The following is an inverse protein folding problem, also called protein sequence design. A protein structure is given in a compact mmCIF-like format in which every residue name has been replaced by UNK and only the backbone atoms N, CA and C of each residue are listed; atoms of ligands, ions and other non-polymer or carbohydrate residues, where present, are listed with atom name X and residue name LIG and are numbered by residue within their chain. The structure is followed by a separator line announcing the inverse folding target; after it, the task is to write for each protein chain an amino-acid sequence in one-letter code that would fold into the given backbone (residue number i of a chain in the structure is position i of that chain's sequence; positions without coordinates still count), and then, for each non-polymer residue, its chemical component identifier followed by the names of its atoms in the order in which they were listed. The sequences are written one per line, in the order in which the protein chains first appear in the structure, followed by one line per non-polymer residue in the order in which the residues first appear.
data_IF_969952068306
#
_entry.id   IF_969952068306
#
_cell.length_a   1.000
_cell.length_b   1.000
_cell.length_c   1.000
_cell.angle_alpha   90.00
_cell.angle_beta   90.00
_cell.angle_gamma   90.00
#
_symmetry.space_group_name_H-M   'P 1'
#
loop_
_entity.id
_entity.type
_entity.pdbx_description
1 polymer ?
#
# COMPACT_ATOMS: atom_id res chain seq x y z
N UNK A 1 10.59 24.54 -0.79
CA UNK A 1 10.54 23.47 -0.85
C UNK A 1 8.90 22.96 -0.23
N UNK A 2 8.23 21.93 -1.01
CA UNK A 2 7.16 21.36 -0.43
C UNK A 2 6.91 20.24 -0.06
N UNK A 3 6.63 20.49 1.05
CA UNK A 3 6.71 18.98 1.96
C UNK A 3 5.14 18.41 1.61
N UNK A 4 5.32 16.86 1.43
CA UNK A 4 3.97 16.34 1.53
C UNK A 4 3.98 16.56 3.06
N UNK A 5 2.35 16.98 3.28
CA UNK A 5 2.09 16.95 4.80
C UNK A 5 0.77 16.45 4.70
N UNK A 6 -0.48 17.14 5.16
CA UNK A 6 -1.24 15.98 5.95
C UNK A 6 -2.36 15.04 4.75
N UNK A 7 -2.73 14.06 5.18
CA UNK A 7 -3.45 13.38 4.01
C UNK A 7 -4.44 13.64 3.98
N UNK A 8 -5.20 14.36 3.09
CA UNK A 8 -6.40 15.15 2.32
C UNK A 8 -6.85 14.37 1.26
N UNK A 9 -6.88 13.18 1.37
CA UNK A 9 -7.76 11.68 0.46
C UNK A 9 -8.45 11.39 1.25
N UNK A 10 -9.65 11.26 0.73
CA UNK A 10 -11.24 10.65 1.44
C UNK A 10 -11.20 8.95 1.26
N UNK A 11 -12.13 9.02 1.72
CA UNK A 11 -12.12 6.78 1.99
C UNK A 11 -12.48 6.32 0.09
N UNK A 12 -12.91 7.24 -0.87
CA UNK A 12 -13.24 6.50 -2.18
C UNK A 12 -11.53 6.19 -2.80
N UNK A 13 -10.77 7.25 -2.11
CA UNK A 13 -9.46 7.16 -2.68
C UNK A 13 -8.66 5.87 -2.32
N UNK A 14 -8.73 6.32 -1.06
CA UNK A 14 -8.15 5.34 0.06
C UNK A 14 -8.56 3.57 0.34
N UNK A 15 -9.73 3.17 -1.34
CA UNK A 15 -10.00 2.05 -1.01
C UNK A 15 -11.42 1.54 -0.38
N UNK A 16 -12.03 2.95 -0.42
CA UNK A 16 -13.54 2.86 -0.50
C UNK A 16 -13.99 2.03 0.44
N UNK A 17 -14.54 2.85 1.70
CA UNK A 17 -15.68 2.73 2.87
C UNK A 17 -17.33 2.00 2.03
N UNK A 18 -17.12 2.01 0.63
CA UNK A 18 -18.74 1.62 0.19
C UNK A 18 -18.25 1.12 -1.29
N UNK A 19 -19.00 -0.31 -1.14
CA UNK A 19 -19.09 -1.18 -1.94
C UNK A 19 -18.61 -0.76 -3.54
N UNK A 20 -17.60 -0.95 -4.16
CA UNK A 20 -17.28 -0.96 -5.75
C UNK A 20 -18.66 -0.76 -6.19
N UNK A 21 -19.12 0.34 -6.96
CA UNK A 21 -20.42 0.00 -7.78
C UNK A 21 -20.06 -0.23 -9.16
N UNK A 22 -19.17 -1.16 -9.58
CA UNK A 22 -18.08 -2.01 -10.76
C UNK A 22 -18.44 -3.05 -10.46
N UNK A 23 -18.40 -4.23 -11.50
CA UNK A 23 -18.20 -5.32 -11.16
C UNK A 23 -16.98 -5.72 -10.77
N UNK A 24 -15.92 -5.41 -11.09
CA UNK A 24 -14.32 -5.67 -10.34
C UNK A 24 -14.59 -5.54 -8.91
N UNK A 25 -13.74 -6.08 -8.89
CA UNK A 25 -12.78 -6.13 -7.46
C UNK A 25 -12.18 -4.79 -7.03
N UNK A 26 -12.01 -4.91 -5.84
CA UNK A 26 -11.17 -3.24 -5.46
C UNK A 26 -9.90 -3.39 -5.85
N UNK A 27 -9.07 -2.76 -6.49
CA UNK A 27 -7.85 -2.74 -6.30
C UNK A 27 -6.89 -2.97 -5.04
N UNK A 28 -6.19 -3.89 -4.91
CA UNK A 28 -5.46 -3.64 -3.50
C UNK A 28 -4.39 -2.66 -3.76
N UNK A 29 -4.38 -1.95 -2.75
CA UNK A 29 -3.52 -1.26 -2.51
C UNK A 29 -1.78 -1.64 -1.40
N UNK A 30 -0.55 -0.89 -2.04
CA UNK A 30 0.40 -1.23 -1.87
C UNK A 30 1.60 -0.25 -1.80
N UNK A 31 2.00 0.17 -0.32
CA UNK A 31 2.83 1.33 -0.20
C UNK A 31 4.04 0.70 0.07
N UNK A 32 5.38 1.08 -0.04
CA UNK A 32 6.51 1.10 0.24
C UNK A 32 7.21 2.32 0.67
N UNK A 33 7.50 2.77 1.96
CA UNK A 33 8.06 3.96 2.67
C UNK A 33 9.66 3.40 2.28
N UNK A 34 10.63 4.59 2.26
CA UNK A 34 11.94 4.21 2.45
C UNK A 34 12.36 4.92 3.73
N UNK A 35 13.28 3.96 4.76
CA UNK A 35 13.56 5.00 5.70
C UNK A 35 14.61 6.21 5.88
N UNK A 36 14.24 7.32 6.45
CA UNK A 36 15.21 8.52 5.62
C UNK A 36 14.80 9.46 4.76
N UNK A 37 14.02 9.30 4.34
CA UNK A 37 13.03 10.07 3.08
C UNK A 37 12.85 11.34 3.35
N UNK A 38 13.89 11.81 2.35
CA UNK A 38 13.49 13.68 3.05
C UNK A 38 12.78 13.84 2.34
N UNK A 39 12.05 13.69 1.73
CA UNK A 39 10.72 13.96 0.80
C UNK A 39 9.29 14.06 1.74
N UNK A 40 9.01 12.82 2.66
CA UNK A 40 7.89 11.86 3.13
C UNK A 40 8.16 12.36 4.39
N UNK A 41 8.05 12.94 5.32
CA UNK A 41 8.53 13.35 7.06
C UNK A 41 8.58 11.97 7.59
N UNK A 42 9.24 11.52 8.38
CA UNK A 42 8.68 10.18 9.26
C UNK A 42 7.07 9.82 9.87
N UNK A 43 7.30 11.50 10.71
CA UNK A 43 6.03 11.41 11.62
C UNK A 43 4.80 11.47 10.47
N UNK A 44 4.51 12.01 9.28
CA UNK A 44 3.49 12.05 8.33
C UNK A 44 3.35 10.77 7.61
N UNK A 45 4.60 9.93 7.36
CA UNK A 45 4.49 8.56 7.33
C UNK A 45 3.96 7.47 7.94
N UNK A 46 4.12 7.59 9.54
CA UNK A 46 3.80 6.74 10.72
C UNK A 46 1.89 7.33 10.85
N UNK A 47 1.84 8.41 10.82
CA UNK A 47 0.45 8.71 11.00
C UNK A 47 -0.25 7.73 9.74
N UNK A 48 0.28 8.12 8.36
CA UNK A 48 -0.46 7.67 7.30
C UNK A 48 -1.10 6.15 7.92
N UNK A 49 0.25 5.39 7.94
CA UNK A 49 0.55 3.95 8.46
C UNK A 49 -0.77 3.79 9.47
N UNK A 50 -0.66 4.39 10.61
CA UNK A 50 -1.38 4.29 11.72
C UNK A 50 -2.89 4.28 11.27
N UNK A 51 -3.38 5.29 10.61
CA UNK A 51 -4.48 5.76 10.14
C UNK A 51 -5.29 4.72 9.23
N UNK A 52 -4.30 4.45 8.09
CA UNK A 52 -4.68 3.83 7.10
C UNK A 52 -4.50 2.47 6.47
N UNK A 53 -3.44 2.19 7.09
CA UNK A 53 -2.56 0.63 6.90
C UNK A 53 -3.39 -0.03 7.48
N UNK A 54 -3.71 -1.49 6.43
CA UNK A 54 -4.43 -2.86 6.93
C UNK A 54 -3.87 -3.35 8.40
N UNK A 55 -3.99 -3.42 9.52
CA UNK A 55 -3.41 -4.23 10.45
C UNK A 55 -3.79 -5.69 10.35
N UNK A 56 -2.91 -6.11 11.10
CA UNK A 56 -3.40 -7.85 11.12
C UNK A 56 -3.96 -8.33 11.91
N UNK A 57 -4.73 -7.70 12.99
CA UNK A 57 -5.83 -7.69 13.71
C UNK A 57 -7.41 -7.16 12.86
N UNK A 58 -6.98 -6.55 11.51
CA UNK A 58 -8.24 -5.77 10.94
C UNK A 58 -9.30 -7.28 10.65
N UNK A 59 -10.41 -6.76 11.29
CA UNK A 59 -11.32 -7.08 10.61
C UNK A 59 -11.73 -7.54 9.05
N UNK A 60 -12.57 -8.67 8.67
CA UNK A 60 -12.69 -8.97 7.60
C UNK A 60 -13.07 -7.98 6.52
N UNK A 61 -14.11 -7.12 7.15
CA UNK A 61 -14.67 -5.93 6.84
C UNK A 61 -13.90 -4.80 6.00
N UNK A 62 -12.30 -4.87 6.99
CA UNK A 62 -11.31 -3.46 6.64
C UNK A 62 -9.98 -4.29 5.20
N UNK A 63 -10.47 -5.13 4.66
CA UNK A 63 -9.61 -6.30 3.66
C UNK A 63 -9.15 -5.04 2.60
N UNK A 64 -10.47 -3.96 2.59
CA UNK A 64 -9.56 -3.37 1.48
C UNK A 64 -8.67 -2.10 1.86
N UNK A 65 -8.44 -1.91 2.86
CA UNK A 65 -7.40 -0.99 3.61
C UNK A 65 -5.92 -1.57 2.87
N UNK A 66 -4.62 -0.69 2.59
CA UNK A 66 -3.70 -0.48 1.89
C UNK A 66 -2.97 -1.51 3.26
N UNK A 67 -2.12 -1.89 2.19
CA UNK A 67 -0.66 -2.70 2.77
C UNK A 67 0.38 -1.62 2.76
N UNK A 68 0.98 -1.21 3.99
CA UNK A 68 1.58 -0.24 3.85
C UNK A 68 3.05 -0.71 5.07
N UNK A 69 4.35 -0.36 4.29
CA UNK A 69 5.48 -1.54 4.48
C UNK A 69 6.38 0.15 5.18
N UNK A 70 7.40 -0.23 5.96
CA UNK A 70 8.36 0.75 5.84
C UNK A 70 9.81 -0.13 5.35
N UNK A 71 10.34 -0.04 4.48
CA UNK A 71 11.64 -0.50 4.31
C UNK A 71 12.96 -0.20 5.41
N UNK A 72 13.17 -1.14 6.01
CA UNK A 72 14.55 -0.95 7.07
C UNK A 72 15.87 -0.88 6.46
N UNK A 73 15.80 -1.21 5.37
CA UNK A 73 17.12 -1.14 4.94
C UNK A 73 17.77 0.24 4.40
N UNK A 74 17.18 1.29 4.41
CA UNK A 74 17.81 2.91 5.02
C UNK A 74 17.39 3.34 2.92
N UNK A 75 16.65 3.08 2.34
CA UNK A 75 16.48 3.06 0.65
C UNK A 75 16.01 5.11 1.07
N UNK A 76 17.04 5.01 0.46
CA UNK A 76 16.97 6.49 -0.03
C UNK A 76 15.52 7.01 -0.91
N UNK A 77 14.58 7.97 -0.80
CA UNK A 77 13.21 8.33 -1.84
C UNK A 77 13.55 8.16 -3.39
N UNK A 78 14.66 8.91 -4.17
CA UNK A 78 15.35 8.13 -4.92
C UNK A 78 15.81 6.68 -5.45
N UNK A 79 14.94 5.87 -4.75
CA UNK A 79 15.77 4.34 -4.45
C UNK A 79 14.98 3.72 -6.12
N UNK A 80 14.20 4.10 -7.13
CA UNK A 80 13.86 3.71 -8.00
C UNK A 80 15.11 3.99 -9.19
N UNK A 81 16.26 4.99 -8.54
CA UNK A 81 17.10 5.20 -9.45
C UNK A 81 18.11 4.44 -9.49
N UNK A 82 18.52 4.31 -8.12
CA UNK A 82 19.67 3.23 -7.38
C UNK A 82 19.56 2.21 -6.95
N UNK A 83 18.34 1.64 -6.31
CA UNK A 83 17.98 0.36 -5.62
C UNK A 83 16.71 -0.08 -6.98
N UNK A 84 16.45 -0.06 -8.08
CA UNK A 84 15.82 -0.43 -8.66
C UNK A 84 16.13 -2.57 -8.40
N UNK A 85 17.11 -3.27 -8.53
CA UNK A 85 16.94 -4.61 -8.68
C UNK A 85 15.83 -4.71 -7.19
N UNK A 86 16.63 -4.50 -5.85
CA UNK A 86 15.58 -4.49 -4.68
C UNK A 86 13.81 -4.37 -4.70
N UNK A 87 13.85 -3.46 -5.78
CA UNK A 87 12.20 -2.74 -6.25
C UNK A 87 11.71 -3.10 -6.68
N UNK A 88 12.63 -4.05 -7.36
CA UNK A 88 11.87 -4.46 -8.65
C UNK A 88 11.33 -6.34 -8.20
N UNK A 89 12.01 -6.26 -7.47
CA UNK A 89 12.24 -7.92 -6.11
C UNK A 89 11.18 -7.67 -5.55
N UNK A 90 10.82 -6.78 -4.81
CA UNK A 90 10.01 -6.52 -3.92
C UNK A 90 8.42 -6.16 -5.34
N UNK A 91 8.94 -5.11 -5.50
CA UNK A 91 7.20 -5.65 -6.61
C UNK A 91 6.94 -6.93 -7.30
N UNK A 92 7.85 -7.55 -7.85
CA UNK A 92 7.23 -8.96 -8.52
C UNK A 92 7.11 -9.55 -7.40
N UNK A 93 7.05 -9.59 -5.61
CA UNK A 93 6.37 -10.65 -4.91
C UNK A 93 4.77 -9.68 -4.71
N UNK A 94 4.76 -8.76 -4.77
CA UNK A 94 2.90 -8.16 -4.50
C UNK A 94 2.90 -7.91 -5.78
N UNK A 95 2.84 -7.97 -7.24
CA UNK A 95 2.13 -8.73 -8.21
C UNK A 95 1.65 -10.33 -7.95
N UNK A 96 2.76 -11.13 -7.76
CA UNK A 96 2.35 -12.69 -7.59
C UNK A 96 1.62 -13.05 -6.43
N UNK A 97 1.50 -11.88 -4.98
CA UNK A 97 0.74 -11.82 -3.90
C UNK A 97 -0.86 -11.69 -4.65
N UNK A 98 -0.98 -10.52 -5.54
CA UNK A 98 -2.13 -9.98 -5.91
C UNK A 98 -2.77 -10.90 -6.88
N UNK A 99 -1.77 -11.50 -8.13
CA UNK A 99 -2.51 -12.93 -8.76
C UNK A 99 -2.52 -14.21 -8.34
N UNK A 100 -2.22 -14.09 -6.71
CA UNK A 100 -2.60 -15.42 -6.21
C UNK A 100 -4.18 -15.08 -5.24
N UNK A 101 -4.35 -14.14 -4.98
CA UNK A 101 -5.51 -13.56 -4.26
C UNK A 101 -6.48 -13.85 -5.56
N UNK A 102 -5.94 -13.10 -6.73
CA UNK A 102 -7.34 -13.20 -7.80
C UNK A 102 -7.70 -15.21 -7.90
N UNK A 103 -6.70 -15.70 -8.25
CA UNK A 103 -7.35 -16.97 -8.13
C UNK A 103 -8.02 -18.08 -7.26
N UNK A 104 -7.56 -17.47 -6.22
CA UNK A 104 -8.16 -17.63 -4.91
C UNK A 104 -9.71 -17.54 -4.98
N UNK A 105 -10.01 -16.12 -5.53
CA UNK A 105 -11.68 -15.39 -5.34
C UNK A 105 -12.30 -15.97 -6.44
N UNK A 106 -11.45 -16.30 -7.44
CA UNK A 106 -12.60 -17.04 -8.60
C UNK A 106 -12.87 -18.71 -8.34
N UNK A 107 -11.93 -19.60 -7.83
CA UNK A 107 -11.94 -20.91 -7.23
C UNK A 107 -13.40 -20.44 -5.85
N UNK A 108 -13.41 -19.85 -5.25
CA UNK A 108 -14.90 -19.92 -4.55
C UNK A 108 -15.75 -19.30 -5.22
N UNK A 109 -16.13 -19.38 -6.08
CA UNK A 109 -17.19 -19.22 -6.82
C UNK A 109 -17.70 -19.90 -7.94
N UNK A 110 -16.98 -20.88 -8.19
CA UNK A 110 -17.46 -22.02 -8.72
C UNK A 110 -18.09 -23.17 -7.81
#
# INVERSE_FOLDING_TARGET
MLSITTDAWDDEVWGAAHPSPTSHPRAQLRFLFGTGDHWVAEETRDDLIRTRALKQDSEADEAWKPKMEVNEEGWPHAFCIRHSIPVAEKVAEYVRDTIRGDKQDVDQQN
#
